data_IF_066087674584
#
_entry.id   IF_066087674584
#
_cell.length_a   1.000
_cell.length_b   1.000
_cell.length_c   1.000
_cell.angle_alpha   90.00
_cell.angle_beta   90.00
_cell.angle_gamma   90.00
#
_symmetry.space_group_name_H-M   'P 1'
#
loop_
_entity.id
_entity.type
_entity.pdbx_description
1 polymer ?
#
# COMPACT_ATOMS: atom_id res chain seq x y z
N UNK A 1 2.39 15.90 -0.42
CA UNK A 1 1.52 15.98 0.71
C UNK A 1 0.71 15.15 0.17
N UNK A 2 -0.80 14.47 1.63
CA UNK A 2 -1.45 13.43 0.93
C UNK A 2 -2.23 14.04 -0.11
N UNK A 3 -3.40 13.33 -0.97
CA UNK A 3 -4.80 14.53 -1.52
C UNK A 3 -5.66 14.67 -0.26
N UNK A 4 -6.14 15.65 -0.66
CA UNK A 4 -7.11 16.20 0.11
C UNK A 4 -7.17 16.29 1.41
N UNK A 5 -5.54 16.37 1.71
CA UNK A 5 -5.04 16.70 2.79
C UNK A 5 -4.87 18.30 3.10
N UNK A 6 -5.15 18.67 4.63
CA UNK A 6 -4.49 20.40 4.95
C UNK A 6 -3.35 20.83 4.36
N UNK A 7 -2.41 20.27 4.23
CA UNK A 7 -1.49 20.54 3.61
C UNK A 7 -1.67 20.95 2.28
N UNK A 8 -2.13 19.53 1.54
CA UNK A 8 -2.61 20.46 0.05
C UNK A 8 -3.57 21.51 -0.36
N UNK A 9 -4.31 21.47 0.94
CA UNK A 9 -5.56 22.55 0.20
C UNK A 9 -4.86 23.97 0.34
N UNK A 10 -3.49 24.12 1.51
CA UNK A 10 -3.09 25.64 1.53
C UNK A 10 -2.05 25.25 0.46
N UNK A 11 -1.70 24.52 -0.48
CA UNK A 11 -0.61 24.70 -1.89
C UNK A 11 0.75 24.07 -1.50
N UNK A 12 0.98 23.17 -0.70
CA UNK A 12 2.30 22.68 -0.38
C UNK A 12 1.78 21.09 -1.53
N UNK A 13 3.19 21.30 -2.18
CA UNK A 13 3.85 20.48 -3.11
C UNK A 13 4.50 19.50 -3.24
N UNK A 14 4.20 18.18 -4.00
CA UNK A 14 5.47 17.42 -4.05
C UNK A 14 6.68 17.64 -4.28
N UNK A 15 8.09 17.29 -3.79
CA UNK A 15 9.41 17.90 -4.04
C UNK A 15 9.45 19.49 -3.32
N UNK A 16 8.83 19.83 -2.70
CA UNK A 16 9.02 21.06 -1.88
C UNK A 16 9.70 20.42 -0.85
N UNK A 17 11.04 21.42 -0.21
CA UNK A 17 11.82 21.03 1.34
C UNK A 17 11.78 21.51 2.35
N UNK A 18 10.74 21.14 3.29
CA UNK A 18 10.45 21.77 4.35
C UNK A 18 11.83 22.13 5.46
N UNK A 19 12.10 23.36 5.10
CA UNK A 19 13.01 23.99 6.15
C UNK A 19 13.20 24.40 7.64
N UNK A 20 11.99 25.21 7.79
CA UNK A 20 10.99 25.12 8.90
C UNK A 20 9.72 24.36 9.32
N UNK A 21 9.88 24.33 11.16
CA UNK A 21 8.72 23.51 11.02
C UNK A 21 8.46 24.78 12.64
N UNK A 22 7.08 25.54 12.58
CA UNK A 22 6.72 26.80 13.76
C UNK A 22 8.54 27.54 13.58
N UNK A 23 8.50 27.43 14.55
CA UNK A 23 10.44 28.18 15.09
C UNK A 23 11.41 27.06 15.06
N UNK A 24 11.51 26.68 14.81
CA UNK A 24 12.12 25.20 14.55
C UNK A 24 12.97 24.56 13.30
N UNK A 25 13.88 25.00 13.07
CA UNK A 25 15.24 24.97 11.86
C UNK A 25 14.76 23.02 12.06
N UNK A 26 14.89 22.77 10.58
CA UNK A 26 14.47 21.27 10.54
C UNK A 26 16.39 20.27 9.62
N UNK A 27 16.73 21.46 9.54
CA UNK A 27 18.18 20.85 8.97
C UNK A 27 18.88 20.46 10.60
N UNK A 28 19.60 18.81 9.92
CA UNK A 28 20.23 18.18 11.15
C UNK A 28 19.26 17.79 11.89
N UNK A 29 18.25 17.91 11.64
CA UNK A 29 17.06 16.57 12.36
C UNK A 29 16.82 15.22 11.16
N UNK A 30 16.40 14.57 12.08
CA UNK A 30 16.41 13.20 11.54
C UNK A 30 14.88 13.43 10.88
N UNK A 31 14.09 12.45 10.17
CA UNK A 31 12.79 12.14 9.81
C UNK A 31 11.72 12.20 10.85
N UNK A 32 12.07 11.43 11.90
CA UNK A 32 11.01 11.14 12.76
C UNK A 32 10.83 12.50 14.20
N UNK A 33 12.35 12.99 13.87
CA UNK A 33 11.97 14.45 14.88
C UNK A 33 11.40 15.60 13.93
N UNK A 34 11.31 15.29 12.63
CA UNK A 34 10.65 16.14 11.78
C UNK A 34 8.83 16.00 11.83
N UNK A 35 8.60 14.50 11.74
CA UNK A 35 7.36 13.94 12.12
C UNK A 35 6.74 14.52 13.32
N UNK A 36 7.64 14.43 14.15
CA UNK A 36 6.99 14.23 15.90
C UNK A 36 7.09 16.50 15.91
N UNK A 37 7.20 17.04 15.46
CA UNK A 37 7.25 18.37 15.13
C UNK A 37 6.13 18.81 14.50
N UNK A 38 5.95 18.09 13.28
CA UNK A 38 4.45 18.24 12.62
C UNK A 38 3.09 18.24 13.24
N UNK A 39 3.51 16.76 14.25
CA UNK A 39 2.63 16.01 14.76
C UNK A 39 1.64 16.96 15.80
N UNK A 40 0.29 16.74 16.48
CA UNK A 40 0.34 17.89 17.36
C UNK A 40 -1.53 17.66 17.87
N UNK A 41 -2.40 18.62 18.63
CA UNK A 41 -3.61 18.18 18.50
C UNK A 41 -4.33 18.74 17.45
N UNK A 42 -5.60 17.92 17.34
CA UNK A 42 -6.28 18.35 16.04
C UNK A 42 -7.16 19.31 16.02
N UNK A 43 -6.99 20.53 15.12
CA UNK A 43 -7.62 21.79 14.91
C UNK A 43 -6.84 22.88 15.92
N UNK A 44 -5.10 22.81 16.15
CA UNK A 44 -4.16 22.89 16.38
C UNK A 44 -3.42 23.27 14.64
N UNK A 45 -2.96 24.98 14.64
CA UNK A 45 -2.21 25.61 13.49
C UNK A 45 -0.58 25.03 13.82
N UNK A 46 -0.25 24.78 12.40
CA UNK A 46 1.25 24.91 12.48
C UNK A 46 1.96 25.61 11.54
N UNK A 47 2.76 26.15 11.42
CA UNK A 47 3.41 26.89 10.52
C UNK A 47 4.81 26.14 9.80
N UNK A 48 5.23 26.06 8.32
CA UNK A 48 6.17 25.46 7.57
C UNK A 48 6.70 26.34 6.80
N UNK A 49 8.04 26.49 6.79
CA UNK A 49 8.56 27.19 5.61
C UNK A 49 8.79 25.84 4.30
N UNK A 50 9.03 26.36 3.87
CA UNK A 50 9.39 25.46 2.32
C UNK A 50 10.10 26.27 1.45
N UNK A 51 11.25 25.35 0.71
CA UNK A 51 12.06 25.74 -0.29
C UNK A 51 11.34 25.07 -1.50
N UNK A 52 10.86 25.80 -2.43
CA UNK A 52 10.38 24.92 -3.92
C UNK A 52 11.06 25.38 -5.35
N UNK A 53 11.51 24.40 -5.96
CA UNK A 53 12.90 24.84 -6.97
C UNK A 53 11.89 25.31 -8.15
N UNK A 54 12.81 26.51 -8.62
CA UNK A 54 11.98 27.85 -9.42
C UNK A 54 11.08 28.69 -8.78
N UNK A 55 11.19 28.96 -7.24
CA UNK A 55 11.06 30.22 -5.90
C UNK A 55 11.87 30.51 -6.02
N UNK A 56 12.17 31.99 -5.85
CA UNK A 56 13.19 32.51 -5.36
C UNK A 56 13.32 33.25 -3.60
N UNK A 57 12.29 33.11 -3.51
CA UNK A 57 12.03 33.11 -1.85
C UNK A 57 11.32 31.97 -1.26
N UNK A 58 11.50 31.91 -0.08
CA UNK A 58 10.75 30.74 0.85
C UNK A 58 8.97 30.78 0.98
N UNK A 59 8.93 29.90 0.68
CA UNK A 59 7.33 29.49 1.10
C UNK A 59 6.88 29.80 2.62
N UNK A 60 5.72 30.23 3.00
CA UNK A 60 5.42 29.56 4.37
C UNK A 60 3.34 29.41 4.18
N UNK A 61 3.38 28.24 4.37
CA UNK A 61 2.17 27.49 5.08
C UNK A 61 1.48 27.73 6.13
N UNK A 62 0.67 28.25 6.67
CA UNK A 62 -0.53 27.59 8.17
C UNK A 62 -1.30 26.50 7.68
N UNK A 63 -1.21 25.43 8.30
CA UNK A 63 -1.77 24.77 8.17
C UNK A 63 -2.77 24.13 9.55
N UNK A 64 -3.73 23.54 9.37
CA UNK A 64 -4.29 23.41 10.63
C UNK A 64 -4.76 22.31 10.90
N UNK A 65 -4.48 21.15 11.90
CA UNK A 65 -4.03 19.60 11.99
C UNK A 65 -5.59 19.49 11.98
N UNK A 66 -5.59 18.01 11.43
CA UNK A 66 -6.74 17.55 11.02
C UNK A 66 -6.23 15.91 11.02
N UNK A 67 -7.68 15.17 11.56
CA UNK A 67 -7.34 13.66 11.28
C UNK A 67 -7.65 13.17 9.75
N UNK A 68 -6.37 13.52 9.48
CA UNK A 68 -6.12 12.75 7.62
C UNK A 68 -6.84 11.18 7.47
N UNK A 69 -7.60 11.29 7.03
CA UNK A 69 -8.18 10.16 6.43
C UNK A 69 -7.88 9.79 4.87
N UNK A 70 -6.60 9.02 5.16
CA UNK A 70 -5.74 8.27 3.78
C UNK A 70 -6.96 7.62 2.70
N UNK A 71 -8.25 7.91 1.74
CA UNK A 71 -8.55 7.33 1.14
C UNK A 71 -7.34 6.91 0.43
N UNK A 72 -7.34 5.25 0.37
CA UNK A 72 -6.44 4.54 0.06
C UNK A 72 -7.09 3.35 -1.22
N UNK A 73 -8.10 4.32 -1.42
CA UNK A 73 -8.91 3.38 -2.89
C UNK A 73 -9.57 4.63 -3.68
N UNK A 74 -9.27 4.88 -4.69
CA UNK A 74 -9.70 5.65 -5.67
C UNK A 74 -10.05 4.91 -6.91
N UNK A 75 -11.35 4.93 -7.16
CA UNK A 75 -11.82 4.47 -8.34
C UNK A 75 -12.45 5.23 -9.65
N UNK A 76 -12.98 4.47 -10.96
CA UNK A 76 -13.68 5.55 -12.24
C UNK A 76 -14.02 4.30 -12.97
N UNK A 77 -15.05 4.74 -13.71
CA UNK A 77 -15.25 3.96 -14.51
C UNK A 77 -14.39 4.35 -15.86
N UNK A 78 -13.73 3.11 -16.27
CA UNK A 78 -12.74 3.71 -17.78
C UNK A 78 -13.50 3.30 -19.06
N UNK A 79 -14.79 3.03 -18.89
CA UNK A 79 -15.80 2.78 -20.33
C UNK A 79 -17.08 2.04 -19.89
N UNK A 80 -18.08 2.23 -20.99
CA UNK A 80 -19.13 1.30 -20.48
C UNK A 80 -19.15 0.35 -19.66
N UNK A 81 -18.19 -0.05 -19.45
CA UNK A 81 -18.34 -1.74 -19.23
C UNK A 81 -16.90 -2.27 -18.22
N UNK A 82 -16.33 -1.31 -17.94
CA UNK A 82 -15.24 -1.59 -17.27
C UNK A 82 -15.13 -0.52 -15.78
N UNK A 83 -15.33 -1.18 -14.55
CA UNK A 83 -14.68 -0.31 -13.22
C UNK A 83 -13.03 -0.42 -12.88
N UNK A 84 -12.17 0.46 -12.70
CA UNK A 84 -10.72 0.37 -12.48
C UNK A 84 -11.37 0.97 -10.76
N UNK A 85 -10.19 0.11 -10.13
CA UNK A 85 -10.06 0.68 -8.64
C UNK A 85 -8.97 0.56 -8.65
N UNK A 86 -8.45 1.35 -7.75
CA UNK A 86 -6.97 1.79 -7.48
C UNK A 86 -6.87 1.86 -5.65
N UNK A 87 -6.18 0.98 -5.21
CA UNK A 87 -5.44 0.88 -3.82
C UNK A 87 -4.33 0.67 -4.21
N UNK A 88 -3.93 2.29 -3.04
CA UNK A 88 -2.75 2.57 -2.70
C UNK A 88 -1.74 2.22 -1.27
N UNK A 89 -2.53 1.29 -0.70
CA UNK A 89 -2.16 1.10 0.80
C UNK A 89 -3.39 -0.57 1.10
N UNK A 90 -2.57 -0.71 2.29
CA UNK A 90 -4.18 -1.77 3.07
C UNK A 90 -3.73 -1.72 4.19
N UNK A 91 -4.93 -0.42 4.49
CA UNK A 91 -4.97 0.23 6.08
C UNK A 91 -6.53 -0.47 6.69
N UNK A 92 -6.88 -0.54 7.80
CA UNK A 92 -8.02 -1.32 8.49
C UNK A 92 -9.29 -0.79 7.82
N UNK A 93 -9.60 0.37 6.44
CA UNK A 93 -10.63 0.51 6.02
C UNK A 93 -10.94 0.00 4.68
N UNK A 94 -9.67 -0.17 3.89
CA UNK A 94 -9.26 -1.19 2.90
C UNK A 94 -10.52 -1.83 2.09
N UNK A 95 -10.50 -2.75 2.86
CA UNK A 95 -11.39 -3.88 2.71
C UNK A 95 -13.07 -3.09 2.38
N UNK A 96 -13.12 -2.82 3.08
CA UNK A 96 -15.01 -2.32 3.18
C UNK A 96 -14.93 -0.98 2.43
N UNK A 97 -13.81 -0.32 2.10
CA UNK A 97 -13.63 1.18 0.61
C UNK A 97 -14.12 -0.13 -0.59
N UNK A 98 -12.96 -0.90 -0.77
CA UNK A 98 -13.10 -1.60 -2.19
C UNK A 98 -14.72 -2.03 -2.26
N UNK A 99 -15.31 -3.15 -0.96
CA UNK A 99 -16.59 -3.85 -0.95
C UNK A 99 -17.73 -2.49 -1.70
N UNK A 100 -17.35 -1.35 -0.83
CA UNK A 100 -18.21 -0.21 -0.81
C UNK A 100 -18.63 0.06 -2.74
N UNK A 101 -17.07 -0.12 -3.11
CA UNK A 101 -17.42 0.36 -4.26
C UNK A 101 -17.38 -0.55 -5.60
N UNK A 102 -16.90 -1.60 -4.88
CA UNK A 102 -17.96 -2.66 -5.79
C UNK A 102 -19.08 -2.47 -5.95
N UNK A 103 -20.44 -2.64 -4.95
CA UNK A 103 -21.43 -2.65 -4.93
C UNK A 103 -21.87 -1.17 -5.24
N UNK A 104 -21.32 0.21 -5.35
CA UNK A 104 -21.64 1.54 -6.72
C UNK A 104 -21.51 0.33 -8.24
N UNK A 105 -20.33 -0.09 -8.33
CA UNK A 105 -20.14 -0.28 -9.67
C UNK A 105 -21.36 -1.22 -10.06
N UNK A 106 -21.96 -2.49 -9.11
CA UNK A 106 -22.57 -3.21 -9.43
C UNK A 106 -24.39 -2.92 -9.96
N UNK A 107 -24.58 -1.20 -9.35
CA UNK A 107 -25.55 -0.98 -9.71
C UNK A 107 -25.65 -0.63 -11.38
N UNK A 108 -24.68 -0.49 -11.91
CA UNK A 108 -24.73 -0.09 -13.00
C UNK A 108 -24.40 -1.81 -14.16
N UNK A 109 -25.55 -2.28 -14.44
CA UNK A 109 -25.54 -3.52 -15.09
C UNK A 109 -24.58 -3.77 -16.29
N UNK A 110 -24.08 -2.80 -16.89
CA UNK A 110 -23.16 -2.69 -17.83
C UNK A 110 -21.89 -3.23 -17.61
N UNK A 111 -21.44 -2.82 -16.32
CA UNK A 111 -19.91 -3.41 -15.49
C UNK A 111 -20.18 -4.89 -15.39
N UNK A 112 -19.05 -5.81 -16.59
CA UNK A 112 -18.26 -6.94 -16.44
C UNK A 112 -16.91 -6.77 -16.24
N UNK A 113 -16.12 -5.82 -16.21
CA UNK A 113 -15.03 -5.65 -15.81
C UNK A 113 -14.10 -5.05 -15.08
N UNK A 114 -13.34 -5.61 -14.51
CA UNK A 114 -12.66 -5.23 -13.11
C UNK A 114 -11.27 -5.11 -13.46
N UNK A 115 -10.78 -3.79 -12.85
CA UNK A 115 -9.28 -3.27 -12.98
C UNK A 115 -8.56 -2.93 -11.05
N UNK A 116 -8.37 -4.20 -10.97
CA UNK A 116 -7.31 -3.62 -9.53
C UNK A 116 -5.93 -3.12 -9.69
N UNK A 117 -5.70 -1.79 -9.28
CA UNK A 117 -4.08 -1.94 -9.92
C UNK A 117 -3.89 -1.45 -8.18
N UNK A 118 -2.72 -2.24 -8.21
CA UNK A 118 -1.83 -2.30 -6.87
C UNK A 118 -0.64 -2.06 -7.36
N UNK A 119 -0.32 -1.01 -8.47
CA UNK A 119 0.78 -0.87 -9.03
C UNK A 119 1.18 0.41 -7.80
N UNK A 120 2.68 0.35 -7.35
CA UNK A 120 3.41 1.51 -6.23
C UNK A 120 2.52 1.65 -4.79
N UNK A 121 1.84 -0.20 -4.54
CA UNK A 121 1.19 -0.09 -3.15
C UNK A 121 1.89 -0.78 -2.50
N UNK A 122 2.79 -0.85 -1.13
CA UNK A 122 3.51 -1.53 -0.52
C UNK A 122 3.36 -2.59 0.20
N UNK A 123 1.69 -1.90 0.32
CA UNK A 123 1.78 -3.13 1.47
C UNK A 123 0.70 -2.49 2.27
N UNK A 124 0.74 -3.45 3.58
CA UNK A 124 0.18 -3.26 4.74
C UNK A 124 -0.74 -4.61 5.34
N UNK A 125 -1.55 -3.89 6.22
CA UNK A 125 -2.38 -5.01 6.87
C UNK A 125 -2.77 -6.07 6.16
N UNK A 126 -2.22 -7.16 6.79
CA UNK A 126 -2.38 -9.07 6.26
C UNK A 126 -3.86 -8.92 6.42
N UNK A 127 -4.49 -8.75 7.53
CA UNK A 127 -6.14 -9.25 7.92
C UNK A 127 -7.01 -8.16 6.83
N UNK A 128 -6.64 -7.50 5.93
CA UNK A 128 -7.04 -6.39 4.92
C UNK A 128 -6.75 -6.96 3.62
N UNK A 129 -5.45 -7.95 3.14
CA UNK A 129 -4.99 -8.36 2.03
C UNK A 129 -6.03 -9.66 1.69
N UNK A 130 -6.38 -10.54 3.34
CA UNK A 130 -6.59 -11.86 3.25
C UNK A 130 -8.40 -11.41 2.90
N UNK A 131 -9.09 -10.26 3.68
CA UNK A 131 -10.67 -9.58 3.49
C UNK A 131 -10.69 -9.74 1.86
N UNK A 132 -9.73 -8.63 1.16
CA UNK A 132 -9.71 -8.33 0.25
C UNK A 132 -9.77 -9.63 -1.34
N UNK A 133 -8.83 -10.67 -0.76
CA UNK A 133 -8.75 -11.36 -1.65
C UNK A 133 -9.96 -12.50 -1.03
N UNK A 134 -10.75 -12.72 -0.07
CA UNK A 134 -11.83 -13.66 0.05
C UNK A 134 -13.05 -13.18 -0.74
N UNK A 135 -12.83 -11.56 -1.24
CA UNK A 135 -13.98 -11.13 -2.19
C UNK A 135 -14.50 -11.76 -3.47
N UNK A 136 -12.42 -11.82 -4.10
CA UNK A 136 -12.69 -12.86 -4.82
C UNK A 136 -12.88 -13.76 -5.52
N UNK A 137 -12.96 -14.98 -4.37
CA UNK A 137 -12.34 -16.22 -3.93
C UNK A 137 -13.63 -16.98 -3.69
N UNK A 138 -14.23 -18.24 -4.44
CA UNK A 138 -15.02 -18.84 -3.53
C UNK A 138 -14.66 -20.00 -2.55
N UNK A 139 -13.61 -20.31 -2.51
CA UNK A 139 -12.57 -21.05 -1.91
C UNK A 139 -11.14 -21.47 -2.33
N UNK A 140 -10.70 -21.96 -1.19
CA UNK A 140 -9.29 -22.53 -1.18
C UNK A 140 -8.57 -21.64 -0.30
N UNK A 141 -7.22 -22.19 -0.16
CA UNK A 141 -5.83 -21.34 0.65
C UNK A 141 -6.05 -20.08 -0.30
N UNK A 142 -6.04 -18.40 0.79
CA UNK A 142 -5.39 -17.28 0.18
C UNK A 142 -4.22 -17.23 0.43
N UNK A 143 -3.44 -17.19 1.66
CA UNK A 143 -2.14 -17.33 1.69
C UNK A 143 -1.75 -18.51 3.07
N UNK A 144 -0.40 -18.65 3.40
CA UNK A 144 0.03 -19.20 4.39
C UNK A 144 1.06 -18.47 5.24
N UNK A 145 1.48 -18.89 6.24
CA UNK A 145 3.02 -18.63 7.29
C UNK A 145 3.84 -19.58 7.57
N UNK A 146 4.50 -19.74 7.34
CA UNK A 146 5.42 -20.77 8.30
C UNK A 146 6.39 -20.01 8.94
N UNK A 147 6.69 -20.61 10.15
CA UNK A 147 7.75 -20.27 10.90
C UNK A 147 8.86 -21.32 11.37
N UNK A 148 9.80 -21.07 11.95
CA UNK A 148 11.00 -22.53 12.14
C UNK A 148 10.47 -22.74 13.04
N UNK A 149 9.09 -22.71 13.80
CA UNK A 149 8.64 -23.01 15.42
C UNK A 149 7.07 -23.52 14.19
N UNK A 150 7.10 -25.16 13.81
CA UNK A 150 6.07 -25.15 13.09
C UNK A 150 4.19 -24.82 13.51
N UNK A 151 4.69 -24.95 15.21
CA UNK A 151 3.43 -24.88 15.18
C UNK A 151 2.66 -23.18 15.29
N UNK A 152 3.55 -22.61 15.14
CA UNK A 152 3.00 -20.92 14.83
C UNK A 152 2.92 -20.92 13.28
N UNK A 153 2.80 -22.07 12.19
CA UNK A 153 2.27 -21.91 10.96
C UNK A 153 0.69 -21.29 10.91
N UNK A 154 0.32 -20.55 10.04
CA UNK A 154 -0.79 -20.10 10.13
C UNK A 154 -1.50 -20.34 8.68
N UNK A 155 -3.05 -20.73 8.14
CA UNK A 155 -3.38 -20.85 6.86
C UNK A 155 -4.70 -20.14 6.87
N UNK A 156 -4.79 -19.30 5.51
CA UNK A 156 -5.74 -18.29 5.82
C UNK A 156 -6.73 -18.79 4.45
N UNK A 157 -8.21 -19.02 4.56
CA UNK A 157 -8.79 -20.22 3.42
C UNK A 157 -10.25 -18.52 3.18
N UNK A 158 -10.40 -18.28 1.40
CA UNK A 158 -11.62 -17.74 1.16
C UNK A 158 -12.48 -18.49 1.89
N UNK A 159 -13.53 -17.66 1.87
CA UNK A 159 -15.24 -18.29 2.24
C UNK A 159 -15.85 -17.85 1.15
N UNK A 160 -17.17 -18.52 0.87
CA UNK A 160 -17.83 -18.34 -0.09
C UNK A 160 -18.52 -17.34 -0.53
N UNK A 161 -18.12 -16.97 -2.04
CA UNK A 161 -19.10 -15.53 -2.84
C UNK A 161 -18.00 -14.77 -3.52
N UNK A 162 -17.77 -14.81 -4.16
CA UNK A 162 -17.64 -13.64 -5.21
C UNK A 162 -18.36 -12.87 -5.78
N UNK A 163 -17.57 -11.03 -4.69
CA UNK A 163 -19.01 -10.36 -4.65
C UNK A 163 -18.77 -9.91 -6.58
N UNK A 164 -17.93 -9.79 -6.89
CA UNK A 164 -18.48 -9.57 -8.53
C UNK A 164 -19.06 -10.48 -9.89
N UNK A 165 -19.37 -11.91 -8.48
CA UNK A 165 -20.18 -12.78 -9.60
C UNK A 165 -19.59 -13.50 -11.00
N UNK A 166 -17.96 -14.09 -10.60
CA UNK A 166 -16.91 -14.33 -11.76
C UNK A 166 -17.04 -13.66 -12.52
N UNK A 167 -17.46 -12.12 -12.83
CA UNK A 167 -16.70 -11.13 -14.18
C UNK A 167 -15.48 -11.01 -14.06
N UNK A 168 -14.58 -10.96 -15.10
CA UNK A 168 -13.55 -10.82 -15.41
C UNK A 168 -12.46 -9.81 -15.04
N UNK A 169 -11.37 -9.85 -14.35
CA UNK A 169 -10.84 -9.48 -13.50
C UNK A 169 -9.30 -9.76 -13.74
N UNK A 170 -8.66 -8.36 -13.72
CA UNK A 170 -7.41 -7.56 -14.21
C UNK A 170 -6.84 -7.24 -13.03
N UNK A 171 -5.73 -7.49 -12.80
CA UNK A 171 -4.54 -7.27 -11.71
C UNK A 171 -3.57 -6.50 -12.40
N UNK A 172 -3.01 -4.56 -12.22
CA UNK A 172 -2.22 -4.30 -12.69
C UNK A 172 -1.05 -4.14 -11.46
N UNK A 173 0.09 -4.74 -11.81
CA UNK A 173 1.42 -5.06 -10.96
C UNK A 173 2.53 -3.96 -11.01
N UNK A 174 3.43 -3.82 -10.54
CA UNK A 174 4.98 -3.71 -10.65
C UNK A 174 6.07 -3.84 -9.68
N UNK A 175 6.82 -3.01 -9.55
CA UNK A 175 8.02 -3.31 -8.59
C UNK A 175 7.66 -2.80 -7.46
N UNK A 176 6.77 -1.60 -7.43
CA UNK A 176 6.33 -0.92 -6.47
C UNK A 176 5.06 -2.17 -5.69
N UNK A 177 4.48 -2.94 -5.91
CA UNK A 177 3.81 -3.67 -5.82
C UNK A 177 4.79 -4.58 -3.96
N UNK A 178 4.16 -4.98 -2.92
CA UNK A 178 4.72 -5.72 -2.08
C UNK A 178 3.83 -6.04 -1.37
N UNK A 179 4.19 -6.85 -0.12
CA UNK A 179 3.67 -7.23 0.74
C UNK A 179 2.52 -8.30 1.00
N UNK A 180 1.42 -7.05 1.35
CA UNK A 180 0.19 -7.54 1.52
C UNK A 180 -0.57 -7.36 -0.35
N UNK A 181 -0.07 -6.43 -0.82
CA UNK A 181 -0.53 -6.38 -2.76
C UNK A 181 0.17 -7.88 -3.33
N UNK A 182 0.94 -8.79 -3.02
CA UNK A 182 1.84 -9.44 -3.72
C UNK A 182 1.10 -10.85 -2.45
N UNK A 183 0.39 -10.61 -1.93
CA UNK A 183 -0.90 -11.87 -0.83
C UNK A 183 -2.31 -11.63 -1.77
N UNK A 184 -2.28 -10.37 -2.30
CA UNK A 184 -3.57 -10.71 -3.10
C UNK A 184 -3.59 -10.62 -4.33
N UNK A 185 -2.42 -10.42 -5.08
CA UNK A 185 -2.17 -10.79 -6.85
C UNK A 185 -1.82 -12.24 -6.65
N UNK A 186 -0.79 -12.62 -6.02
CA UNK A 186 -0.65 -14.32 -5.92
C UNK A 186 -1.80 -14.95 -5.86
N UNK A 187 -2.09 -14.62 -4.60
CA UNK A 187 -3.92 -15.66 -4.57
C UNK A 187 -4.39 -15.35 -5.39
N UNK A 188 -4.75 -14.56 -6.03
CA UNK A 188 -5.67 -14.50 -7.00
C UNK A 188 -5.54 -15.12 -8.42
N UNK A 189 -3.66 -14.82 -8.94
CA UNK A 189 -3.25 -15.38 -10.11
C UNK A 189 -3.27 -16.87 -9.50
N UNK A 190 -2.87 -18.01 -8.43
CA UNK A 190 -2.39 -19.45 -8.11
C UNK A 190 -4.18 -19.79 -8.67
N UNK A 191 -5.52 -18.79 -8.05
CA UNK A 191 -6.67 -19.37 -8.76
C UNK A 191 -7.36 -19.33 -9.43
N UNK A 192 -6.32 -18.80 -10.23
CA UNK A 192 -7.11 -18.42 -11.57
C UNK A 192 -7.97 -17.50 -11.85
N UNK A 193 -8.19 -16.68 -10.91
CA UNK A 193 -9.38 -16.04 -10.69
C UNK A 193 -9.14 -14.17 -11.34
N UNK A 194 -7.47 -13.99 -11.79
CA UNK A 194 -7.21 -12.98 -12.56
C UNK A 194 -6.47 -12.99 -13.07
N UNK A 195 -6.70 -11.96 -14.13
CA UNK A 195 -4.71 -12.33 -15.24
C UNK A 195 -3.81 -10.97 -14.51
N UNK A 196 -2.82 -11.15 -14.03
CA UNK A 196 -1.58 -10.06 -13.27
C UNK A 196 -0.90 -9.64 -15.14
N UNK A 197 -0.98 -8.08 -14.98
CA UNK A 197 -0.37 -7.40 -16.09
C UNK A 197 0.40 -6.20 -15.76
N UNK A 198 1.88 -5.92 -15.74
CA UNK A 198 2.74 -5.08 -15.94
C UNK A 198 4.44 -5.72 -15.14
N UNK A 199 4.81 -5.68 -14.07
CA UNK A 199 6.32 -6.19 -13.67
C UNK A 199 6.36 -7.07 -12.53
N UNK A 200 7.20 -7.80 -12.50
CA UNK A 200 7.77 -8.40 -11.51
C UNK A 200 7.46 -7.58 -9.98
N UNK A 201 6.96 -8.30 -8.79
CA UNK A 201 6.16 -7.61 -7.60
C UNK A 201 7.99 -7.23 -6.95
N UNK A 202 7.89 -6.78 -5.69
CA UNK A 202 9.13 -6.05 -4.88
C UNK A 202 9.73 -7.64 -4.35
N UNK A 203 8.84 -8.50 -4.10
CA UNK A 203 9.12 -9.87 -2.99
C UNK A 203 9.35 -9.78 -1.50
N UNK A 204 8.57 -9.03 -1.16
CA UNK A 204 8.42 -8.75 0.92
C UNK A 204 7.78 -10.23 1.03
N UNK A 205 8.37 -11.13 1.03
CA UNK A 205 7.26 -12.60 1.41
C UNK A 205 7.62 -12.61 3.18
N UNK A 206 8.28 -11.41 3.84
CA UNK A 206 8.56 -11.45 5.46
C UNK A 206 7.22 -11.21 6.39
N UNK A 207 7.14 -11.91 6.88
CA UNK A 207 6.14 -11.62 8.41
C UNK A 207 6.99 -11.04 9.96
N UNK A 208 6.73 -10.01 10.02
CA UNK A 208 7.42 -8.96 11.09
C UNK A 208 6.51 -8.64 12.43
N UNK A 209 7.21 -9.17 13.45
CA UNK A 209 6.68 -8.83 14.91
C UNK A 209 7.06 -7.71 15.89
N UNK A 210 6.25 -6.77 16.02
CA UNK A 210 7.10 -5.78 17.56
C UNK A 210 6.66 -6.51 18.55
N UNK A 211 7.87 -6.69 19.03
CA UNK A 211 8.07 -6.97 20.25
C UNK A 211 8.41 -5.77 21.21
N UNK A 212 7.41 -5.62 22.01
CA UNK A 212 7.90 -4.50 22.97
C UNK A 212 9.01 -5.09 24.61
N UNK A 213 9.45 -3.88 24.67
CA UNK A 213 10.84 -4.25 25.40
C UNK A 213 10.03 -3.07 26.72
N UNK A 214 11.08 -3.94 28.01
CA UNK A 214 10.51 -3.02 29.53
C UNK A 214 10.87 -1.90 29.43
N UNK A 215 11.83 -1.47 28.42
CA UNK A 215 12.66 -0.09 28.76
C UNK A 215 11.59 0.91 27.70
N UNK A 216 10.54 0.88 27.42
CA UNK A 216 9.94 1.83 26.30
C UNK A 216 10.82 1.97 24.74
N UNK A 217 11.63 0.69 24.21
CA UNK A 217 11.69 0.60 23.42
C UNK A 217 10.80 -0.80 22.90
N UNK A 218 11.50 -1.21 21.25
CA UNK A 218 10.32 -2.39 20.78
C UNK A 218 11.85 -2.89 20.01
N UNK A 219 11.72 -4.41 19.53
CA UNK A 219 11.72 -5.14 18.67
C UNK A 219 11.28 -5.43 17.91
N UNK A 220 12.21 -5.03 15.90
CA UNK A 220 10.85 -5.69 15.16
C UNK A 220 12.04 -6.72 14.85
N UNK A 221 11.24 -8.17 14.72
CA UNK A 221 11.36 -9.08 13.97
C UNK A 221 10.74 -9.92 13.06
N UNK A 222 11.53 -10.49 12.43
CA UNK A 222 11.25 -11.26 10.83
C UNK A 222 10.89 -13.19 11.74
N UNK A 223 9.80 -13.45 11.68
CA UNK A 223 9.20 -14.39 12.33
C UNK A 223 9.09 -15.58 11.64
N UNK A 224 8.56 -15.36 10.49
CA UNK A 224 7.98 -16.32 9.69
C UNK A 224 7.86 -15.75 8.46
N UNK A 225 7.82 -16.20 7.36
CA UNK A 225 7.48 -16.13 5.63
C UNK A 225 5.98 -16.58 5.24
N UNK A 226 5.81 -15.67 3.98
CA UNK A 226 4.56 -15.92 3.30
C UNK A 226 4.93 -17.34 2.58
N UNK A 227 3.76 -17.34 2.42
CA UNK A 227 3.55 -18.59 0.69
C UNK A 227 2.15 -18.39 -0.12
N UNK A 228 2.39 -18.89 -1.14
CA UNK A 228 1.15 -18.36 -2.17
C UNK A 228 -0.01 -19.82 -1.52
N UNK A 229 -0.88 -19.77 -2.34
CA UNK A 229 -1.79 -21.53 -2.19
C UNK A 229 -0.99 -22.24 -3.06
N UNK A 230 -0.56 -21.86 -4.48
CA UNK A 230 0.83 -22.87 -5.13
C UNK A 230 1.84 -23.40 -3.76
N UNK A 231 2.41 -22.89 -2.95
CA UNK A 231 3.21 -23.47 -2.40
C UNK A 231 4.60 -22.45 -2.41
N UNK A 232 4.55 -21.84 -3.17
CA UNK A 232 5.98 -20.60 -3.65
C UNK A 232 5.69 -19.56 -2.80
N UNK A 233 7.02 -19.18 -2.17
CA UNK A 233 7.21 -17.98 -1.43
C UNK A 233 7.55 -17.37 -2.05
N UNK A 234 6.46 -16.23 -1.52
CA UNK A 234 7.01 -14.37 -2.07
C UNK A 234 8.68 -13.76 -2.24
N UNK A 235 8.79 -14.56 -0.82
CA UNK A 235 10.01 -13.52 -0.17
C UNK A 235 11.52 -13.64 -1.27
N UNK A 236 11.99 -12.42 -1.79
CA UNK A 236 12.91 -12.03 -2.69
C UNK A 236 12.10 -12.50 -4.29
N UNK A 237 11.72 -13.15 -4.56
CA UNK A 237 11.40 -13.58 -6.01
C UNK A 237 10.02 -12.63 -6.14
N UNK A 238 9.48 -12.49 -5.58
CA UNK A 238 7.94 -11.73 -6.15
C UNK A 238 6.86 -12.38 -6.85
N UNK A 239 5.78 -12.29 -7.12
CA UNK A 239 4.69 -12.25 -8.06
C UNK A 239 5.39 -12.26 -9.51
N UNK A 240 5.10 -12.84 -10.28
CA UNK A 240 5.16 -12.23 -11.64
C UNK A 240 4.31 -12.17 -12.48
N UNK A 241 3.92 -11.59 -13.12
CA UNK A 241 2.91 -10.67 -14.10
C UNK A 241 2.41 -11.79 -15.19
N UNK A 242 1.76 -12.44 -15.37
CA UNK A 242 1.02 -13.48 -16.78
C UNK A 242 1.06 -12.34 -18.28
N UNK A 243 1.29 -11.60 -18.26
CA UNK A 243 1.32 -10.56 -19.51
C UNK A 243 2.44 -8.86 -18.40
N UNK A 244 3.65 -9.42 -19.53
CA UNK A 244 4.72 -8.19 -18.71
C UNK A 244 4.31 -7.20 -20.11
N UNK A 245 4.63 -6.18 -19.26
CA UNK A 245 4.41 -4.96 -20.19
C UNK A 245 5.22 -3.53 -19.20
N UNK A 246 6.38 -3.60 -19.78
CA UNK A 246 7.30 -2.80 -19.08
C UNK A 246 6.71 -1.20 -18.85
N UNK A 247 7.01 -0.15 -17.57
CA UNK A 247 6.15 0.52 -17.76
C UNK A 247 7.54 2.04 -17.89
N UNK A 248 7.35 2.55 -19.40
CA UNK A 248 8.18 2.94 -20.16
C UNK A 248 8.63 4.51 -19.50
N UNK A 249 8.80 5.04 -18.18
CA UNK A 249 9.28 6.42 -18.20
C UNK A 249 10.01 6.23 -16.96
N UNK A 250 11.51 6.51 -16.78
CA UNK A 250 12.36 6.63 -15.69
C UNK A 250 12.26 7.82 -14.66
N UNK A 251 10.61 8.05 -14.82
CA UNK A 251 10.12 8.85 -13.93
C UNK A 251 9.66 7.75 -12.67
N UNK A 252 8.97 6.66 -13.27
CA UNK A 252 8.13 6.06 -12.46
C UNK A 252 9.36 4.88 -11.16
N UNK A 253 10.44 5.04 -11.74
CA UNK A 253 11.54 4.30 -10.72
C UNK A 253 11.87 5.44 -9.52
N UNK A 254 11.92 6.68 -9.19
CA UNK A 254 12.07 7.61 -8.54
C UNK A 254 11.16 6.50 -7.31
N UNK A 255 10.13 6.26 -7.66
CA UNK A 255 9.04 6.19 -6.32
C UNK A 255 9.66 4.82 -5.47
N UNK A 256 10.39 3.81 -6.36
CA UNK A 256 10.60 3.14 -5.81
C UNK A 256 11.92 3.41 -4.48
N UNK A 257 12.38 4.14 -4.93
CA UNK A 257 13.22 4.67 -3.72
C UNK A 257 12.97 4.90 -2.47
N UNK A 258 11.63 5.36 -2.22
CA UNK A 258 10.63 5.06 -1.04
C UNK A 258 10.60 3.82 -0.14
N UNK A 259 10.25 3.19 -0.87
CA UNK A 259 10.22 1.80 -0.27
C UNK A 259 11.81 1.00 -0.07
N UNK A 260 12.85 1.48 -0.74
CA UNK A 260 14.36 1.54 -0.07
C UNK A 260 14.61 2.14 1.43
N UNK A 261 13.91 2.99 1.49
CA UNK A 261 14.31 4.19 2.62
C UNK A 261 13.44 3.41 4.20
N UNK A 262 12.02 2.99 3.73
CA UNK A 262 11.62 2.00 4.83
C UNK A 262 12.20 1.00 5.26
N UNK A 263 12.73 -0.42 4.90
CA UNK A 263 13.05 -1.29 4.73
C UNK A 263 14.50 -1.39 5.01
N UNK A 264 15.58 -0.01 4.86
CA UNK A 264 16.95 0.24 5.10
C UNK A 264 17.09 -0.45 6.78
N UNK A 265 16.08 -0.44 7.10
CA UNK A 265 16.59 -1.31 8.87
C UNK A 265 16.99 -2.83 8.36
N UNK A 266 16.26 -3.38 7.36
CA UNK A 266 16.32 -4.70 7.61
C UNK A 266 17.51 -5.31 6.63
N UNK A 267 18.23 -4.29 6.23
CA UNK A 267 19.38 -5.21 5.78
C UNK A 267 20.90 -4.90 6.47
N UNK A 268 20.63 -4.50 7.36
CA UNK A 268 21.83 -4.45 8.79
C UNK A 268 21.73 -5.77 9.59
N UNK A 269 22.27 -6.73 9.10
CA UNK A 269 22.34 -7.99 9.41
C UNK A 269 23.38 -8.74 8.64
N UNK A 270 24.77 -8.32 9.00
CA UNK A 270 25.60 -9.28 8.84
C UNK A 270 25.64 -10.20 9.66
#
# INVERSE_FOLDING_TARGET
PIDNSPAEEVGVKAGDYIVKIDDVQVQGKTLSEAVELMRGPVGSDIEITVRRRGERKALIFTITREIIQVASVKSEIKDDQTAYIRLTSFNENSSKQIKNKIKEFKKNKKIKNYILDLRNNPGGLLSQAIKISDYFLENGEIVSTKSKRKYENRKWFAKKGDIIDGETMVILINYGSASASEIVAGALQDHKRAILVGESTYGKGSVQSIIPLENEGAIRLTVSKYYLPSGKSISRVGVNPDIVIAEGSDEFRINTCLLYTSDAADDCVC
#
